data_IF_003424332492
#
_entry.id   IF_003424332492
#
_cell.length_a   1.000
_cell.length_b   1.000
_cell.length_c   1.000
_cell.angle_alpha   90.00
_cell.angle_beta   90.00
_cell.angle_gamma   90.00
#
_symmetry.space_group_name_H-M   'P 1'
#
loop_
_entity.id
_entity.type
_entity.pdbx_description
1 polymer ?
#
# COMPACT_ATOMS: atom_id res chain seq x y z
N UNK A 1 -54.33 31.27 16.70
CA UNK A 1 -53.08 31.57 16.89
C UNK A 1 -51.89 30.02 17.43
N UNK A 2 -52.06 29.72 18.63
CA UNK A 2 -51.22 28.73 19.41
C UNK A 2 -51.52 27.24 18.48
N UNK A 3 -52.28 26.78 17.70
CA UNK A 3 -52.75 25.76 16.97
C UNK A 3 -51.64 25.75 15.74
N UNK A 4 -51.12 26.93 14.95
CA UNK A 4 -50.15 27.47 13.81
C UNK A 4 -49.10 27.19 14.84
N UNK A 5 -48.83 27.88 15.58
CA UNK A 5 -47.57 27.74 16.31
C UNK A 5 -46.80 26.32 16.06
N UNK A 6 -47.77 25.76 17.18
CA UNK A 6 -47.37 24.19 17.00
C UNK A 6 -46.98 22.86 15.93
N UNK A 7 -48.07 23.63 14.84
CA UNK A 7 -47.71 23.20 13.67
C UNK A 7 -46.75 23.34 13.60
N UNK A 8 -45.99 25.05 13.27
CA UNK A 8 -44.88 25.17 12.68
C UNK A 8 -43.46 24.54 13.28
N UNK A 9 -43.36 24.28 14.91
CA UNK A 9 -42.29 24.14 15.88
C UNK A 9 -42.64 22.25 15.27
N UNK A 10 -43.58 21.60 14.58
CA UNK A 10 -43.37 20.55 14.34
C UNK A 10 -42.88 20.40 13.11
N UNK A 11 -43.50 21.35 12.14
CA UNK A 11 -42.85 20.92 10.71
C UNK A 11 -41.34 21.24 11.06
N UNK A 12 -40.84 22.07 11.27
CA UNK A 12 -39.81 22.71 12.22
C UNK A 12 -38.77 21.51 12.22
N UNK A 13 -38.83 20.75 13.10
CA UNK A 13 -38.80 19.44 13.95
C UNK A 13 -38.29 18.61 13.00
N UNK A 14 -39.39 18.41 12.27
CA UNK A 14 -39.15 17.37 11.51
C UNK A 14 -38.07 17.72 10.10
N UNK A 15 -37.92 18.76 9.76
CA UNK A 15 -37.11 19.37 8.65
C UNK A 15 -35.43 19.19 9.25
N UNK A 16 -35.24 19.49 10.65
CA UNK A 16 -34.02 19.22 11.90
C UNK A 16 -33.59 17.68 11.63
N UNK A 17 -34.54 17.30 11.66
CA UNK A 17 -34.79 15.33 11.50
C UNK A 17 -34.07 14.86 9.87
N UNK A 18 -34.30 15.73 9.18
CA UNK A 18 -33.81 15.07 7.83
C UNK A 18 -32.41 15.43 7.57
N UNK A 19 -31.96 16.46 7.77
CA UNK A 19 -30.17 17.21 8.05
C UNK A 19 -29.67 15.69 7.70
N UNK A 20 -29.69 14.58 7.11
CA UNK A 20 -29.06 13.71 6.78
C UNK A 20 -27.26 14.29 6.61
N UNK A 21 -26.57 14.16 7.99
CA UNK A 21 -25.27 14.70 6.92
C UNK A 21 -24.88 13.21 6.60
N UNK A 22 -24.60 13.48 5.12
CA UNK A 22 -24.03 12.24 4.37
C UNK A 22 -22.96 12.33 5.03
N UNK A 23 -22.11 12.36 5.93
CA UNK A 23 -20.86 11.57 6.03
C UNK A 23 -20.48 10.82 5.50
N UNK A 24 -19.41 11.13 4.35
CA UNK A 24 -18.70 10.69 3.69
C UNK A 24 -17.66 9.55 4.21
N UNK A 25 -18.36 8.97 3.56
CA UNK A 25 -17.91 7.28 3.83
C UNK A 25 -16.55 7.15 3.75
N UNK A 26 -15.31 7.23 4.68
CA UNK A 26 -14.25 7.13 5.40
C UNK A 26 -13.43 5.90 4.12
N UNK A 27 -12.16 5.94 3.26
CA UNK A 27 -11.76 5.07 2.66
C UNK A 27 -10.74 4.63 3.86
N UNK A 28 -11.03 4.11 4.01
CA UNK A 28 -9.90 3.47 5.25
C UNK A 28 -8.29 2.17 4.87
N UNK A 29 -7.57 3.36 4.86
CA UNK A 29 -6.17 2.80 4.53
C UNK A 29 -4.89 1.74 5.43
N UNK A 30 -4.58 1.13 5.35
CA UNK A 30 -3.57 0.42 6.68
C UNK A 30 -2.27 0.64 5.67
N UNK A 31 -1.35 1.29 6.57
CA UNK A 31 0.19 1.47 6.40
C UNK A 31 1.14 0.33 7.17
N UNK A 32 1.47 -0.82 7.06
CA UNK A 32 2.24 -1.25 7.88
C UNK A 32 3.73 -1.07 7.63
N UNK A 33 4.39 -0.50 8.32
CA UNK A 33 6.14 -0.33 8.36
C UNK A 33 6.61 -0.78 9.50
N UNK A 34 8.23 -0.66 9.78
CA UNK A 34 8.94 -0.41 10.34
C UNK A 34 9.19 0.71 11.16
N UNK A 35 8.16 0.94 12.93
CA UNK A 35 7.90 2.21 13.48
C UNK A 35 9.00 1.86 14.31
N UNK A 36 9.76 1.12 14.72
CA UNK A 36 10.45 0.99 15.92
C UNK A 36 11.56 -0.20 15.53
N UNK A 37 12.86 -0.05 16.32
CA UNK A 37 13.84 -0.61 15.75
C UNK A 37 14.92 -0.03 14.87
N UNK A 38 15.72 -0.96 14.21
CA UNK A 38 16.93 -0.95 13.36
C UNK A 38 16.76 -0.60 12.12
N UNK A 39 14.78 -0.45 11.76
CA UNK A 39 14.77 0.10 10.45
C UNK A 39 13.66 0.86 10.67
N UNK A 40 13.55 2.00 11.70
CA UNK A 40 12.93 2.79 12.26
C UNK A 40 13.00 3.69 10.90
N UNK A 41 14.01 4.34 10.29
CA UNK A 41 14.11 5.17 9.72
C UNK A 41 13.17 5.28 8.32
N UNK A 42 13.41 3.76 7.90
CA UNK A 42 12.74 3.70 6.31
C UNK A 42 11.48 3.46 6.82
N UNK A 43 10.47 3.21 7.39
CA UNK A 43 9.12 3.72 8.19
C UNK A 43 8.81 4.88 7.67
N UNK A 44 9.32 5.75 9.13
CA UNK A 44 9.17 7.46 9.50
C UNK A 44 9.34 8.02 7.50
N UNK A 45 10.28 7.88 6.83
CA UNK A 45 10.33 7.98 5.38
C UNK A 45 8.72 7.86 4.75
N UNK A 46 8.38 6.25 4.65
CA UNK A 46 7.09 5.77 4.08
C UNK A 46 6.61 6.91 4.85
N UNK A 47 6.03 6.90 5.94
CA UNK A 47 4.73 7.57 6.42
C UNK A 47 5.22 8.80 6.29
N UNK A 48 6.39 9.71 6.19
CA UNK A 48 6.07 11.07 5.11
C UNK A 48 6.12 11.18 3.40
N UNK A 49 6.65 10.31 3.01
CA UNK A 49 5.92 10.38 1.77
C UNK A 49 4.30 9.86 1.81
N UNK A 50 3.83 9.06 2.52
CA UNK A 50 2.42 9.00 2.20
C UNK A 50 1.42 10.04 2.45
N UNK A 51 1.94 10.73 3.86
CA UNK A 51 1.19 12.15 4.10
C UNK A 51 1.73 12.96 2.90
N UNK A 52 2.66 13.25 2.12
CA UNK A 52 2.97 14.30 0.91
C UNK A 52 2.33 13.70 0.11
N UNK A 53 1.65 12.63 -0.08
CA UNK A 53 1.25 12.35 -1.27
C UNK A 53 -0.52 12.32 -1.29
N UNK A 54 -1.09 12.40 0.13
CA UNK A 54 -2.10 12.43 0.85
C UNK A 54 -2.60 13.90 1.03
N UNK A 55 -1.93 14.72 0.46
CA UNK A 55 -2.41 15.95 0.79
C UNK A 55 -2.24 16.60 -0.48
N UNK A 56 -1.04 15.94 -1.48
CA UNK A 56 -1.01 16.22 -2.69
C UNK A 56 -2.24 15.69 -3.68
N UNK A 57 -3.37 14.64 -3.01
CA UNK A 57 -4.55 14.23 -3.41
C UNK A 57 -5.71 14.83 -3.19
N UNK A 58 -5.81 15.81 -1.78
CA UNK A 58 -6.47 16.35 -1.23
C UNK A 58 -8.05 15.98 -0.99
N UNK A 59 -7.93 14.34 -1.26
CA UNK A 59 -8.99 13.79 -0.75
C UNK A 59 -9.80 13.59 0.69
N UNK A 60 -10.70 14.27 1.69
CA UNK A 60 -10.52 14.47 2.96
C UNK A 60 -11.27 12.72 3.13
N UNK A 61 -11.58 12.33 2.07
CA UNK A 61 -12.21 10.99 2.66
C UNK A 61 -11.30 9.52 2.73
N UNK A 62 -9.98 9.79 2.39
CA UNK A 62 -8.72 9.13 2.57
C UNK A 62 -8.34 9.10 4.05
N UNK A 63 -8.49 8.08 4.81
CA UNK A 63 -7.77 7.91 6.00
C UNK A 63 -6.55 6.76 6.20
N UNK A 64 -5.39 7.46 6.43
CA UNK A 64 -4.09 6.68 6.57
C UNK A 64 -3.84 6.07 7.81
N UNK A 65 -4.10 4.54 8.38
CA UNK A 65 -3.77 3.72 8.99
C UNK A 65 -2.44 3.21 9.50
N UNK A 66 -1.42 4.09 10.31
CA UNK A 66 0.04 3.22 10.55
C UNK A 66 -0.28 2.04 11.25
N UNK A 67 0.38 1.47 11.12
CA UNK A 67 0.49 0.31 12.33
C UNK A 67 2.18 -0.14 12.15
N UNK A 68 3.08 -0.70 13.10
CA UNK A 68 4.64 -0.67 12.87
C UNK A 68 4.19 -2.50 13.12
N UNK A 69 5.57 -2.91 12.37
CA UNK A 69 5.53 -4.26 12.12
C UNK A 69 6.63 -4.52 12.76
N UNK A 70 7.82 -3.49 13.41
CA UNK A 70 9.12 -3.84 13.86
C UNK A 70 10.27 -4.57 12.95
N UNK A 71 9.84 -4.60 12.10
CA UNK A 71 10.29 -5.69 10.75
C UNK A 71 10.10 -7.03 11.29
N UNK A 72 9.32 -7.29 11.99
CA UNK A 72 8.75 -9.29 12.34
C UNK A 72 7.77 -8.83 11.20
N UNK A 73 8.00 -10.58 10.99
CA UNK A 73 6.83 -11.17 9.78
C UNK A 73 5.51 -11.24 10.58
N UNK A 74 5.77 -11.55 12.27
CA UNK A 74 4.27 -12.12 13.18
C UNK A 74 3.72 -10.75 13.56
N UNK A 75 4.34 -10.07 13.76
CA UNK A 75 3.61 -8.70 13.63
C UNK A 75 3.44 -8.11 12.94
N UNK A 76 3.89 -8.34 11.75
CA UNK A 76 3.19 -7.73 10.42
C UNK A 76 2.11 -8.22 9.96
N UNK A 77 1.40 -9.67 10.44
CA UNK A 77 0.54 -10.48 10.32
C UNK A 77 -0.66 -9.71 11.23
N UNK A 78 0.11 -9.80 12.63
CA UNK A 78 -0.65 -9.41 13.89
C UNK A 78 -1.52 -8.13 13.77
N UNK A 79 -0.73 -6.83 13.21
CA UNK A 79 -1.33 -5.68 12.61
C UNK A 79 -2.04 -5.50 11.52
N UNK A 80 -2.01 -6.44 10.22
CA UNK A 80 -2.90 -7.08 9.48
C UNK A 80 -4.37 -7.09 9.86
N UNK A 81 -4.46 -8.35 10.84
CA UNK A 81 -5.30 -8.66 11.64
C UNK A 81 -6.28 -7.77 11.91
N UNK A 82 -5.54 -6.95 12.61
CA UNK A 82 -6.34 -5.74 13.52
C UNK A 82 -6.77 -4.92 12.26
N UNK A 83 -6.06 -4.37 11.44
CA UNK A 83 -6.89 -3.54 10.54
C UNK A 83 -7.90 -4.07 9.69
N UNK A 84 -7.77 -5.70 9.41
CA UNK A 84 -8.85 -5.83 9.30
C UNK A 84 -10.49 -5.79 9.76
N UNK A 85 -10.03 -6.00 11.00
CA UNK A 85 -10.56 -6.31 12.23
C UNK A 85 -11.70 -4.87 12.27
N UNK A 86 -10.88 -3.80 12.07
CA UNK A 86 -11.60 -1.93 11.80
C UNK A 86 -11.92 -2.11 10.44
N UNK A 87 -12.06 -2.95 9.80
CA UNK A 87 -12.82 -2.57 8.51
C UNK A 87 -11.33 -2.60 7.25
N UNK A 88 -10.49 -2.08 6.98
CA UNK A 88 -9.34 -2.10 5.86
C UNK A 88 -9.41 -3.24 5.01
N UNK A 89 -9.45 -2.96 4.07
CA UNK A 89 -9.48 -3.51 3.19
C UNK A 89 -8.25 -3.44 2.21
N UNK A 90 -7.52 -2.59 1.98
CA UNK A 90 -6.28 -2.36 1.23
C UNK A 90 -5.12 -2.14 2.46
N UNK A 91 -4.26 -2.55 2.19
CA UNK A 91 -3.43 -2.38 2.82
C UNK A 91 -1.72 -1.92 2.49
N UNK A 92 -1.03 -1.02 2.47
CA UNK A 92 -0.17 -0.64 1.82
C UNK A 92 1.04 -0.84 2.75
N UNK A 93 1.91 -1.63 2.28
CA UNK A 93 2.91 -2.69 2.71
C UNK A 93 2.92 -4.03 3.11
N UNK A 94 3.61 -4.97 3.51
CA UNK A 94 4.83 -4.86 4.03
C UNK A 94 5.91 -4.23 3.31
N UNK A 95 7.47 -4.09 4.14
CA UNK A 95 8.29 -2.97 3.17
C UNK A 95 9.30 -4.74 3.03
N UNK A 96 9.78 -5.94 3.89
CA UNK A 96 10.58 -6.64 3.90
C UNK A 96 9.30 -7.83 3.54
N UNK A 97 10.40 -8.45 2.12
CA UNK A 97 9.58 -10.13 1.79
C UNK A 97 8.99 -11.26 2.38
N UNK A 98 10.31 -11.66 3.89
CA UNK A 98 9.34 -12.57 4.63
C UNK A 98 8.65 -12.17 5.17
N UNK A 99 7.86 -10.88 5.38
CA UNK A 99 6.41 -11.14 5.66
C UNK A 99 5.66 -11.42 5.07
N UNK A 100 5.27 -11.44 3.89
CA UNK A 100 4.44 -11.70 2.74
C UNK A 100 3.90 -13.21 2.71
N UNK A 101 4.59 -14.37 2.76
CA UNK A 101 4.03 -15.69 3.08
C UNK A 101 3.34 -15.95 4.31
N UNK A 102 3.15 -14.73 5.31
CA UNK A 102 2.13 -14.88 6.51
C UNK A 102 0.85 -14.21 5.91
N UNK A 103 0.84 -13.35 4.92
CA UNK A 103 -0.70 -12.51 4.74
C UNK A 103 -1.24 -13.42 3.85
N UNK A 104 -1.03 -14.75 3.28
CA UNK A 104 -2.19 -15.49 2.50
C UNK A 104 -2.98 -15.61 3.30
N UNK A 105 -3.55 -15.32 4.26
CA UNK A 105 -4.67 -15.87 5.00
C UNK A 105 -5.65 -14.95 4.71
N UNK A 106 -5.11 -13.52 4.92
CA UNK A 106 -6.09 -12.01 4.66
C UNK A 106 -6.20 -12.26 3.29
N UNK A 107 -7.32 -13.20 2.79
CA UNK A 107 -8.06 -13.16 1.18
C UNK A 107 -8.65 -11.95 0.78
N UNK A 108 -9.13 -11.40 1.91
CA UNK A 108 -10.05 -10.36 1.45
C UNK A 108 -9.36 -8.90 1.86
N UNK A 109 -7.96 -9.21 1.54
CA UNK A 109 -7.05 -7.72 2.18
C UNK A 109 -6.25 -7.74 0.85
N UNK A 110 -6.55 -6.64 0.09
CA UNK A 110 -5.39 -6.15 -0.71
C UNK A 110 -3.93 -5.93 -0.01
N UNK A 111 -3.08 -6.13 -0.53
CA UNK A 111 -1.80 -5.90 0.35
C UNK A 111 -1.24 -4.97 -0.89
N UNK A 112 -0.33 -3.89 -1.20
CA UNK A 112 0.81 -3.11 -1.65
C UNK A 112 1.93 -3.18 -1.37
N UNK A 113 2.76 -4.42 -1.97
CA UNK A 113 3.93 -4.34 -0.76
C UNK A 113 5.44 -3.44 -1.61
N UNK A 114 6.05 -3.04 -0.57
CA UNK A 114 7.20 -2.62 -1.08
C UNK A 114 8.12 -3.21 -1.42
N UNK A 115 8.41 -4.75 -1.40
CA UNK A 115 9.11 -4.99 -1.55
C UNK A 115 9.02 -5.60 -3.23
N UNK A 116 10.25 -5.69 -3.77
CA UNK A 116 10.62 -6.49 -4.98
C UNK A 116 10.61 -7.75 -5.56
N UNK A 117 10.71 -8.69 -4.41
CA UNK A 117 10.19 -10.09 -4.33
C UNK A 117 9.07 -10.58 -3.53
N UNK A 118 8.43 -11.49 -4.57
CA UNK A 118 7.45 -12.00 -4.03
C UNK A 118 7.45 -13.75 -3.40
N UNK A 119 7.34 -14.40 -2.41
CA UNK A 119 7.44 -15.23 -1.78
C UNK A 119 5.98 -16.21 -2.12
N UNK A 120 6.07 -16.95 -2.90
CA UNK A 120 4.90 -18.36 -2.80
C UNK A 120 3.35 -17.72 -4.03
N UNK A 121 4.06 -16.66 -4.73
CA UNK A 121 3.30 -15.82 -5.68
C UNK A 121 1.33 -16.01 -4.60
N UNK A 122 1.64 -15.05 -3.30
CA UNK A 122 -0.02 -14.20 -2.89
C UNK A 122 -0.56 -13.90 -4.14
N UNK A 123 -2.14 -14.59 -4.33
CA UNK A 123 -2.66 -14.03 -5.00
C UNK A 123 -3.47 -12.24 -4.60
N UNK A 124 -2.81 -12.41 -2.98
CA UNK A 124 -3.35 -10.70 -2.48
C UNK A 124 -2.80 -9.75 -2.28
N UNK A 125 -1.38 -10.33 -2.68
CA UNK A 125 -0.70 -9.46 -2.69
C UNK A 125 -0.13 -8.48 -4.15
N UNK A 126 0.35 -7.02 -4.68
CA UNK A 126 0.88 -6.63 -5.27
C UNK A 126 2.11 -5.86 -5.01
N UNK A 127 3.17 -6.52 -5.90
CA UNK A 127 4.44 -5.60 -5.59
C UNK A 127 4.50 -4.90 -6.37
N UNK A 128 5.09 -3.49 -5.49
CA UNK A 128 4.92 -2.05 -6.03
C UNK A 128 6.67 -1.69 -5.94
N UNK A 129 7.36 -2.49 -5.69
CA UNK A 129 8.77 -2.61 -5.89
C UNK A 129 9.52 -2.91 -7.19
N UNK A 130 10.66 -2.04 -7.18
CA UNK A 130 11.11 -1.98 -8.47
C UNK A 130 12.03 -3.05 -8.38
N UNK A 131 11.43 -4.36 -9.26
CA UNK A 131 12.97 -6.05 -9.59
C UNK A 131 13.72 -6.08 -10.59
N UNK A 132 14.29 -6.59 -11.17
CA UNK A 132 15.47 -6.92 -11.80
C UNK A 132 14.95 -7.10 -13.48
N UNK A 133 13.58 -7.48 -13.13
CA UNK A 133 13.20 -7.85 -14.51
C UNK A 133 12.62 -6.06 -15.22
N UNK A 134 11.54 -5.28 -14.04
CA UNK A 134 11.55 -4.04 -14.80
C UNK A 134 12.73 -2.72 -15.09
N UNK A 135 13.71 -3.54 -13.90
CA UNK A 135 15.21 -2.48 -14.39
C UNK A 135 15.21 -2.70 -15.95
N UNK A 136 16.06 -3.78 -16.18
CA UNK A 136 16.42 -4.72 -17.36
C UNK A 136 15.29 -4.55 -18.37
N UNK A 137 13.94 -4.15 -18.60
CA UNK A 137 12.96 -3.90 -19.91
C UNK A 137 13.10 -2.14 -19.87
N UNK A 138 13.48 -1.79 -18.85
CA UNK A 138 13.55 -0.17 -19.26
C UNK A 138 14.96 0.68 -19.69
N UNK A 139 15.59 -0.87 -19.35
CA UNK A 139 17.39 -0.64 -20.13
C UNK A 139 17.33 -0.39 -21.48
N UNK A 140 16.59 -1.81 -21.55
CA UNK A 140 16.23 -2.27 -23.17
C UNK A 140 15.81 -1.32 -24.11
N UNK A 141 14.44 -1.03 -23.92
CA UNK A 141 13.86 0.59 -23.94
C UNK A 141 14.49 1.26 -24.24
N UNK A 142 15.59 1.77 -23.68
CA UNK A 142 16.58 2.60 -23.70
C UNK A 142 17.56 2.62 -24.62
N UNK A 143 17.98 1.16 -24.68
CA UNK A 143 18.93 0.50 -25.80
C UNK A 143 18.21 0.76 -27.58
N UNK A 144 17.39 0.22 -27.30
CA UNK A 144 16.36 -0.07 -28.63
C UNK A 144 16.27 1.68 -28.83
N UNK A 145 15.52 2.57 -28.39
CA UNK A 145 15.14 3.60 -28.75
C UNK A 145 16.32 4.63 -28.73
N UNK A 146 17.56 4.63 -28.46
CA UNK A 146 19.04 4.97 -29.20
C UNK A 146 19.62 4.25 -30.02
N UNK A 147 19.20 2.97 -30.41
CA UNK A 147 19.62 2.32 -31.50
C UNK A 147 21.23 1.66 -31.19
N UNK A 148 21.26 1.43 -29.91
CA UNK A 148 22.67 0.93 -29.44
C UNK A 148 22.72 -0.40 -29.95
N UNK A 149 23.44 -1.18 -30.78
CA UNK A 149 23.58 -2.43 -31.21
C UNK A 149 24.44 -3.29 -30.26
N UNK A 150 25.63 -3.00 -29.21
CA UNK A 150 26.02 -3.92 -28.77
C UNK A 150 25.78 -3.33 -27.01
N UNK A 151 25.54 -4.25 -26.08
CA UNK A 151 25.30 -3.82 -24.91
C UNK A 151 26.47 -5.05 -24.04
N UNK A 152 26.96 -5.08 -22.83
CA UNK A 152 27.52 -5.89 -21.74
C UNK A 152 26.90 -5.40 -20.55
N UNK A 153 26.45 -6.43 -20.19
CA UNK A 153 25.74 -6.84 -18.81
C UNK A 153 27.13 -7.02 -17.60
N UNK A 154 27.39 -6.59 -16.97
CA UNK A 154 28.62 -6.67 -16.05
C UNK A 154 27.58 -7.05 -14.74
N UNK A 155 27.46 -8.52 -14.40
CA UNK A 155 26.81 -8.96 -13.29
C UNK A 155 27.85 -8.99 -11.63
N UNK A 156 28.07 -8.73 -10.96
CA UNK A 156 28.18 -9.11 -9.27
C UNK A 156 28.43 -10.33 -9.19
N UNK A 157 29.42 -10.99 -8.43
CA UNK A 157 29.11 -12.49 -8.18
C UNK A 157 28.62 -12.26 -6.41
N UNK A 158 27.48 -12.15 -6.50
CA UNK A 158 26.36 -12.20 -5.66
C UNK A 158 25.43 -13.26 -5.13
N UNK A 159 24.89 -12.70 -4.07
CA UNK A 159 23.39 -13.60 -3.91
C UNK A 159 22.28 -13.36 -5.20
N UNK A 160 22.65 -12.37 -5.56
CA UNK A 160 21.27 -11.90 -6.63
C UNK A 160 21.85 -12.37 -7.89
N UNK A 161 22.83 -13.28 -8.17
CA UNK A 161 23.46 -13.29 -9.38
C UNK A 161 22.19 -14.38 -10.35
N UNK A 162 21.98 -15.57 -9.50
CA UNK A 162 20.89 -15.84 -10.42
C UNK A 162 19.48 -15.64 -10.92
N UNK A 163 19.37 -14.18 -10.37
CA UNK A 163 18.23 -13.54 -10.41
C UNK A 163 18.27 -12.42 -11.47
N UNK A 164 19.25 -12.18 -11.70
CA UNK A 164 20.00 -10.95 -12.49
C UNK A 164 19.71 -11.86 -13.98
N UNK A 165 20.14 -13.16 -13.81
CA UNK A 165 20.77 -13.44 -14.93
C UNK A 165 19.00 -14.68 -15.90
N UNK A 166 18.03 -14.59 -14.82
CA UNK A 166 16.85 -14.91 -14.63
C UNK A 166 16.27 -13.88 -15.81
N UNK A 167 16.29 -12.84 -15.32
CA UNK A 167 16.05 -11.38 -14.81
C UNK A 167 16.35 -10.92 -17.04
N UNK A 168 17.89 -10.98 -17.59
CA UNK A 168 18.44 -10.61 -18.12
C UNK A 168 17.56 -12.16 -19.43
N UNK A 169 17.84 -12.99 -19.28
CA UNK A 169 16.94 -14.34 -19.82
C UNK A 169 15.47 -14.23 -20.74
N UNK A 170 14.53 -13.34 -19.49
CA UNK A 170 13.12 -13.21 -19.62
C UNK A 170 13.29 -11.47 -20.89
N UNK A 171 13.76 -11.03 -20.70
CA UNK A 171 13.89 -9.88 -21.43
C UNK A 171 14.41 -9.41 -22.71
N UNK A 172 15.24 -10.58 -23.06
CA UNK A 172 15.81 -10.70 -24.57
C UNK A 172 14.81 -11.24 -25.55
#
# INVERSE_FOLDING_TARGET
>A
MKTFIKLLFFTLSIFLLYQNVFASEKIKIGLIVPLSGENSLIGEKIIKSARLAINKINDNRIEIIPKDTKSNPIDALRVSKELYKNGVRIIIGPVFNESIKYLDDLRNVTFISFTNKLIGNPKNVISAGVNAISQLQTIKKFIDINNLSNSVFLIPRSQFKNEIEQAINKTR
#
